data_IF_217419052409
#
_entry.id   IF_217419052409
#
_cell.length_a   1.000
_cell.length_b   1.000
_cell.length_c   1.000
_cell.angle_alpha   90.00
_cell.angle_beta   90.00
_cell.angle_gamma   90.00
#
_symmetry.space_group_name_H-M   'P 1'
#
loop_
_entity.id
_entity.type
_entity.pdbx_description
1 polymer ?
#
# COMPACT_ATOMS: atom_id res chain seq x y z
N UNK A 1 -3.68 -0.59 13.65
CA UNK A 1 -4.39 0.63 13.33
C UNK A 1 -5.24 -0.37 11.86
N UNK A 2 -6.62 -0.09 11.60
CA UNK A 2 -7.03 -1.08 10.04
C UNK A 2 -6.12 -1.38 9.17
N UNK A 3 -5.62 0.13 8.65
CA UNK A 3 -5.06 0.31 7.60
C UNK A 3 -3.56 -0.92 7.58
N UNK A 4 -3.08 -0.48 8.60
CA UNK A 4 -1.87 -1.77 8.91
C UNK A 4 -2.76 -3.53 8.82
N UNK A 5 -3.09 -3.69 9.54
CA UNK A 5 -4.00 -4.80 9.79
C UNK A 5 -4.56 -5.31 7.82
N UNK A 6 -4.58 -4.47 6.92
CA UNK A 6 -5.36 -4.68 6.10
C UNK A 6 -3.96 -4.94 4.97
N UNK A 7 -2.68 -4.21 4.85
CA UNK A 7 -1.44 -4.07 4.78
C UNK A 7 -0.91 -5.56 4.81
N UNK A 8 -0.89 -5.88 6.32
CA UNK A 8 -0.30 -6.90 6.62
C UNK A 8 -1.35 -8.23 6.33
N UNK A 9 -2.12 -8.59 5.93
CA UNK A 9 -2.88 -9.91 5.30
C UNK A 9 -2.73 -9.59 3.80
N UNK A 10 -2.58 -9.00 3.43
CA UNK A 10 -2.20 -9.03 1.46
C UNK A 10 -0.78 -9.48 1.61
N UNK A 11 -0.10 -8.62 2.74
CA UNK A 11 1.98 -8.74 2.45
C UNK A 11 2.71 -10.14 2.94
N UNK A 12 1.54 -10.25 4.00
CA UNK A 12 1.69 -11.40 5.17
C UNK A 12 3.98 -10.72 5.90
N UNK A 13 3.70 -9.74 5.86
CA UNK A 13 5.43 -9.04 6.41
C UNK A 13 4.78 -7.95 7.23
N UNK A 14 5.53 -7.92 8.26
CA UNK A 14 5.26 -6.59 9.37
C UNK A 14 5.83 -5.31 8.49
N UNK A 15 7.19 -5.36 8.10
CA UNK A 15 8.19 -4.28 7.68
C UNK A 15 7.41 -3.97 6.50
N UNK A 16 6.49 -4.72 5.68
CA UNK A 16 6.24 -3.95 4.04
C UNK A 16 4.97 -3.79 4.56
N UNK A 17 3.85 -3.89 5.69
CA UNK A 17 3.16 -3.38 5.79
C UNK A 17 2.95 -1.36 6.40
N UNK A 18 4.12 -1.95 7.24
CA UNK A 18 4.27 -0.47 8.17
C UNK A 18 4.79 0.53 6.70
N UNK A 19 5.75 -0.22 6.48
CA UNK A 19 6.35 0.82 4.85
C UNK A 19 5.43 1.10 3.92
N UNK A 20 3.73 0.51 3.77
CA UNK A 20 2.79 1.19 2.61
C UNK A 20 1.85 2.22 3.38
N UNK A 21 1.57 1.92 4.90
CA UNK A 21 0.83 2.46 5.69
C UNK A 21 1.59 4.25 5.71
N UNK A 22 2.96 3.88 5.78
CA UNK A 22 3.66 5.17 6.19
C UNK A 22 3.76 5.85 4.73
N UNK A 23 3.88 5.28 3.49
CA UNK A 23 3.69 5.49 2.61
C UNK A 23 2.51 6.36 1.66
N UNK A 24 1.13 5.32 2.40
CA UNK A 24 0.45 6.06 2.14
C UNK A 24 0.01 7.99 2.93
N UNK A 25 0.27 7.45 4.58
CA UNK A 25 0.20 8.78 4.75
C UNK A 25 1.06 9.73 4.40
N UNK A 26 2.64 9.81 4.01
CA UNK A 26 2.81 10.81 3.60
C UNK A 26 2.05 11.36 2.05
N UNK A 27 1.83 10.53 1.52
CA UNK A 27 0.95 10.99 0.11
C UNK A 27 -0.07 11.84 0.36
N UNK A 28 -0.82 11.10 1.65
CA UNK A 28 -1.79 12.14 1.94
C UNK A 28 -1.72 13.12 2.37
N UNK A 29 -0.34 13.47 3.06
CA UNK A 29 0.17 14.75 3.22
C UNK A 29 0.32 15.60 2.47
N UNK A 30 0.65 15.22 0.93
CA UNK A 30 1.03 16.00 -0.04
C UNK A 30 -0.18 16.14 -0.96
N UNK A 31 -1.50 15.43 -0.44
CA UNK A 31 -2.51 16.11 -1.30
C UNK A 31 -2.89 17.91 -0.55
N UNK A 32 -3.33 18.36 -1.44
CA UNK A 32 -3.92 20.00 -1.53
C UNK A 32 -4.85 19.93 -1.32
N UNK A 33 -6.03 18.93 -1.47
CA UNK A 33 -7.50 19.30 -1.44
C UNK A 33 -7.89 17.59 -0.89
N UNK A 34 -7.59 17.31 0.51
CA UNK A 34 -7.98 16.02 1.30
C UNK A 34 -9.46 16.73 1.64
N UNK A 35 -10.20 17.38 1.78
CA UNK A 35 -10.89 18.12 2.03
C UNK A 35 -12.31 17.75 1.01
N UNK A 36 -11.82 17.46 0.25
CA UNK A 36 -13.47 17.09 -0.98
C UNK A 36 -13.12 15.21 -0.80
N UNK A 37 -12.40 14.66 -0.57
CA UNK A 37 -12.35 13.33 -0.10
C UNK A 37 -14.09 12.84 0.79
N UNK A 38 -15.02 12.62 0.21
CA UNK A 38 -16.00 12.70 0.89
C UNK A 38 -16.17 11.17 2.12
N UNK A 39 -15.24 10.13 1.80
CA UNK A 39 -15.32 9.27 2.40
C UNK A 39 -13.69 8.98 3.05
N UNK A 40 -13.28 9.51 3.73
CA UNK A 40 -11.74 9.27 3.99
C UNK A 40 -11.18 7.73 4.15
N UNK A 41 -12.10 6.85 5.22
CA UNK A 41 -12.11 5.66 5.92
C UNK A 41 -12.00 4.37 4.13
N UNK A 42 -12.82 4.58 3.48
CA UNK A 42 -13.21 3.86 2.01
C UNK A 42 -11.81 4.54 1.16
N UNK A 43 -11.61 5.69 1.21
CA UNK A 43 -10.16 6.27 -0.03
C UNK A 43 -8.76 5.34 0.58
N UNK A 44 -8.90 5.57 1.69
CA UNK A 44 -7.24 5.34 2.20
C UNK A 44 -7.77 3.36 2.55
N UNK A 45 -8.27 2.82 2.33
CA UNK A 45 -8.59 1.29 2.60
C UNK A 45 -7.83 0.88 0.87
N UNK A 46 -8.72 1.62 0.03
CA UNK A 46 -8.33 1.60 -1.37
C UNK A 46 -6.65 1.76 -1.57
N UNK A 47 -6.47 3.06 -1.33
CA UNK A 47 -5.07 3.36 -1.45
C UNK A 47 -4.28 1.73 -0.87
N UNK A 48 -4.50 2.09 0.38
CA UNK A 48 -3.59 0.99 1.27
C UNK A 48 -3.63 -0.79 0.12
N UNK A 49 -4.62 -1.15 -0.02
CA UNK A 49 -5.08 -2.37 -1.03
C UNK A 49 -4.34 -1.72 -2.08
N UNK A 50 -4.45 -0.95 -2.85
CA UNK A 50 -3.61 -0.77 -4.57
C UNK A 50 -2.47 -1.26 -3.59
N UNK A 51 -1.72 -0.39 -3.01
CA UNK A 51 -0.43 -0.44 -2.88
C UNK A 51 0.04 -1.96 -2.53
N UNK A 52 -0.24 -2.47 -1.45
CA UNK A 52 -0.17 -3.48 -1.28
C UNK A 52 -0.12 -4.42 -2.31
N UNK A 53 -0.86 -4.78 -3.48
CA UNK A 53 -1.16 -5.52 -4.53
C UNK A 53 0.42 -5.17 -5.84
N UNK A 54 0.29 -3.85 -5.71
CA UNK A 54 1.30 -3.57 -6.89
C UNK A 54 2.80 -3.62 -6.22
N UNK A 55 2.97 -3.71 -4.91
CA UNK A 55 4.10 -4.56 -4.33
C UNK A 55 4.59 -5.73 -4.55
N UNK A 56 3.68 -6.64 -4.18
CA UNK A 56 3.08 -8.02 -4.81
C UNK A 56 3.95 -8.23 -6.24
N UNK A 57 3.08 -7.20 -6.59
CA UNK A 57 3.17 -7.89 -8.51
C UNK A 57 4.83 -7.12 -8.51
N UNK A 58 4.99 -6.25 -8.11
CA UNK A 58 6.48 -5.89 -8.77
C UNK A 58 7.92 -6.87 -8.12
N UNK A 59 7.45 -7.44 -6.47
CA UNK A 59 8.15 -8.05 -6.40
C UNK A 59 8.29 -10.26 -7.24
N UNK A 60 6.97 -10.56 -7.48
CA UNK A 60 6.88 -11.30 -8.47
C UNK A 60 7.45 -11.03 -9.92
N UNK A 61 7.86 -9.82 -10.34
CA UNK A 61 7.84 -9.61 -11.38
C UNK A 61 9.59 -9.55 -11.27
N UNK A 62 10.11 -9.01 -10.24
CA UNK A 62 11.66 -9.29 -9.63
C UNK A 62 12.36 -10.60 -10.16
N UNK A 63 11.41 -11.60 -9.43
CA UNK A 63 11.99 -13.00 -9.24
C UNK A 63 12.00 -13.36 -10.67
N UNK A 64 10.89 -13.42 -11.27
CA UNK A 64 10.70 -13.51 -12.95
C UNK A 64 11.79 -13.46 -13.80
N UNK A 65 12.17 -12.34 -13.73
CA UNK A 65 13.31 -11.48 -14.18
C UNK A 65 14.94 -12.18 -13.89
N UNK A 66 14.98 -12.66 -12.85
CA UNK A 66 16.38 -13.40 -12.43
C UNK A 66 16.49 -14.81 -12.86
N UNK A 67 15.29 -15.34 -12.91
CA UNK A 67 15.30 -16.88 -13.84
C UNK A 67 15.83 -17.09 -14.80
N UNK A 68 16.17 -16.17 -15.96
CA UNK A 68 16.19 -16.06 -16.90
C UNK A 68 18.06 -15.85 -17.37
N UNK A 69 19.19 -16.90 -16.83
CA UNK A 69 19.93 -16.82 -16.99
C UNK A 69 20.68 -18.50 -16.90
#
# INVERSE_FOLDING_TARGET
SLLFSLAYRILGSVMDAEDIVHDVFISLNKMEDIQSIENMKAYLCKMVTNRSIDKLRSAAHKRNVYVGM
#
